data_IF_193207683081
#
_entry.id   IF_193207683081
#
_cell.length_a   1.000
_cell.length_b   1.000
_cell.length_c   1.000
_cell.angle_alpha   90.00
_cell.angle_beta   90.00
_cell.angle_gamma   90.00
#
_symmetry.space_group_name_H-M   'P 1'
#
loop_
_entity.id
_entity.type
_entity.pdbx_description
1 polymer ?
#
# COMPACT_ATOMS: atom_id res chain seq x y z
N UNK A 1 2.71 22.72 -18.67
CA UNK A 1 2.26 21.83 -17.12
C UNK A 1 3.10 20.95 -16.42
N UNK A 2 2.67 20.97 -15.18
CA UNK A 2 3.58 20.51 -14.06
C UNK A 2 3.09 19.12 -13.28
N UNK A 3 3.66 17.87 -13.34
CA UNK A 3 3.14 17.10 -13.02
C UNK A 3 3.97 16.38 -12.05
N UNK A 4 2.83 16.09 -10.73
CA UNK A 4 3.39 15.70 -9.60
C UNK A 4 3.33 14.30 -9.39
N UNK A 5 4.84 13.44 -8.87
CA UNK A 5 4.19 12.34 -8.82
C UNK A 5 5.08 11.71 -7.32
N UNK A 6 4.17 10.89 -6.84
CA UNK A 6 4.82 10.05 -5.50
C UNK A 6 5.31 9.06 -5.91
N UNK A 7 6.88 9.22 -5.24
CA UNK A 7 7.86 8.09 -6.10
C UNK A 7 8.29 7.67 -4.30
N UNK A 8 8.04 5.78 -4.36
CA UNK A 8 8.26 5.58 -3.00
C UNK A 8 9.64 5.25 -2.60
N UNK A 9 10.59 5.71 -3.93
CA UNK A 9 11.46 5.32 -3.60
C UNK A 9 13.16 6.35 -4.02
N UNK A 10 11.90 7.49 -3.83
CA UNK A 10 12.57 9.05 -4.20
C UNK A 10 13.62 8.91 -2.87
N UNK A 11 15.02 9.28 -3.36
CA UNK A 11 16.06 9.27 -2.16
C UNK A 11 16.43 10.73 -2.12
N UNK A 12 15.89 11.49 -0.40
CA UNK A 12 15.87 12.47 -0.12
C UNK A 12 17.21 12.92 -0.42
N UNK A 13 17.57 13.70 -0.35
CA UNK A 13 19.13 14.51 0.05
C UNK A 13 19.87 14.69 1.19
N UNK A 14 20.89 13.95 1.20
CA UNK A 14 21.67 13.70 2.68
C UNK A 14 21.75 15.41 2.84
N UNK A 15 21.67 15.47 4.03
CA UNK A 15 21.89 16.89 5.41
C UNK A 15 20.91 17.75 4.86
N UNK A 16 19.61 17.42 4.20
CA UNK A 16 18.66 18.48 4.40
C UNK A 16 17.70 18.09 5.58
N UNK A 17 16.99 19.16 6.28
CA UNK A 17 15.61 18.94 7.26
C UNK A 17 14.80 18.73 6.96
N UNK A 18 13.84 18.26 8.02
CA UNK A 18 12.10 18.21 7.36
C UNK A 18 11.67 19.97 6.98
N UNK A 19 11.92 20.30 7.20
CA UNK A 19 11.65 22.32 7.11
C UNK A 19 11.96 22.64 5.53
N UNK A 20 13.44 22.24 4.91
CA UNK A 20 14.05 22.48 4.39
C UNK A 20 13.38 21.77 2.97
N UNK A 21 13.16 20.37 3.31
CA UNK A 21 12.34 19.74 2.05
C UNK A 21 10.88 20.26 1.64
N UNK A 22 10.25 20.74 2.72
CA UNK A 22 8.93 21.52 2.82
C UNK A 22 8.64 22.62 2.10
N UNK A 23 9.74 23.36 2.55
CA UNK A 23 10.18 24.63 1.73
C UNK A 23 10.62 24.64 0.37
N UNK A 24 11.32 23.75 -0.43
CA UNK A 24 11.82 23.52 -1.93
C UNK A 24 10.48 23.27 -2.71
N UNK A 25 9.44 22.65 -1.98
CA UNK A 25 8.29 22.82 -2.71
C UNK A 25 7.73 24.15 -3.44
N UNK A 26 7.94 25.02 -2.76
CA UNK A 26 8.26 26.49 -3.29
C UNK A 26 9.44 27.41 -4.09
N UNK A 27 10.79 26.59 -3.77
CA UNK A 27 11.84 26.62 -4.46
C UNK A 27 12.01 28.07 -5.62
N UNK A 28 10.74 28.01 -6.77
CA UNK A 28 10.76 28.39 -8.00
C UNK A 28 10.28 30.20 -7.31
N UNK A 29 9.75 30.19 -5.63
CA UNK A 29 9.08 31.56 -5.57
C UNK A 29 10.31 32.16 -4.88
N UNK A 30 10.88 31.33 -4.26
CA UNK A 30 12.26 31.45 -3.72
C UNK A 30 13.29 32.20 -4.12
N UNK A 31 13.64 31.87 -5.78
CA UNK A 31 14.03 32.09 -6.70
C UNK A 31 14.01 33.38 -7.12
N UNK A 32 12.35 33.83 -7.24
CA UNK A 32 12.04 34.87 -7.86
C UNK A 32 11.68 36.21 -6.63
N UNK A 33 11.88 35.59 -5.56
CA UNK A 33 12.59 36.77 -4.37
C UNK A 33 13.83 37.32 -4.42
N UNK A 34 14.55 36.04 -4.38
CA UNK A 34 15.95 36.51 -4.63
C UNK A 34 16.32 37.47 -5.66
N UNK A 35 15.76 37.01 -6.79
CA UNK A 35 15.91 37.55 -8.36
C UNK A 35 15.19 39.33 -8.07
N UNK A 36 13.98 39.38 -7.31
CA UNK A 36 13.67 41.18 -7.41
C UNK A 36 14.89 41.65 -6.01
N UNK A 37 15.50 40.78 -5.41
CA UNK A 37 16.64 41.23 -4.44
C UNK A 37 17.44 41.61 -5.35
N UNK A 38 18.20 41.04 -6.22
CA UNK A 38 19.37 41.51 -7.15
C UNK A 38 19.02 42.59 -8.01
N UNK A 39 17.78 42.99 -8.40
CA UNK A 39 17.26 43.57 -9.19
C UNK A 39 17.06 45.20 -7.98
N UNK A 40 16.84 44.69 -6.62
CA UNK A 40 16.87 45.87 -6.29
C UNK A 40 18.60 46.93 -6.00
N UNK A 41 19.37 45.56 -5.57
CA UNK A 41 20.89 46.29 -5.76
C UNK A 41 21.17 46.80 -6.81
N UNK A 42 20.63 45.86 -7.92
CA UNK A 42 21.31 46.78 -9.77
C UNK A 42 20.78 48.18 -9.55
N UNK A 43 19.21 48.17 -9.50
CA UNK A 43 18.61 49.65 -9.05
C UNK A 43 19.58 50.89 -8.77
N UNK A 44 20.39 50.53 -7.44
CA UNK A 44 20.72 51.54 -6.88
C UNK A 44 22.26 51.58 -7.42
N UNK A 45 22.61 50.91 -8.37
CA UNK A 45 23.87 50.72 -9.44
C UNK A 45 23.58 51.74 -10.93
N UNK A 46 22.55 51.86 -11.17
CA UNK A 46 21.90 51.99 -12.82
C UNK A 46 22.42 53.46 -12.91
N UNK A 47 22.40 54.03 -13.62
CA UNK A 47 22.42 55.50 -14.22
C UNK A 47 21.53 55.73 -15.70
N UNK A 48 21.14 54.35 -16.18
CA UNK A 48 20.54 54.32 -17.61
C UNK A 48 18.84 54.53 -17.23
N UNK A 49 18.48 55.37 -18.13
CA UNK A 49 16.77 55.34 -17.77
C UNK A 49 16.39 54.20 -18.36
N UNK A 50 16.60 54.09 -19.64
CA UNK A 50 15.85 52.44 -19.98
C UNK A 50 16.52 51.57 -19.76
N UNK A 51 17.31 51.37 -19.18
CA UNK A 51 18.01 50.08 -18.19
C UNK A 51 16.90 50.20 -16.96
N UNK A 52 16.50 50.86 -16.51
CA UNK A 52 16.15 51.67 -14.78
C UNK A 52 14.67 51.26 -15.25
N UNK A 53 14.09 51.42 -16.27
CA UNK A 53 12.94 51.01 -16.53
C UNK A 53 12.49 49.97 -17.12
N UNK A 54 13.35 48.44 -17.29
CA UNK A 54 13.23 47.63 -17.92
C UNK A 54 13.59 46.69 -16.19
N UNK A 55 14.12 47.04 -15.56
CA UNK A 55 14.46 46.55 -14.40
C UNK A 55 13.03 46.63 -13.32
N UNK A 56 12.57 47.91 -13.77
CA UNK A 56 11.28 48.23 -12.69
C UNK A 56 10.25 47.69 -13.16
N UNK A 57 10.23 47.20 -14.46
CA UNK A 57 8.51 46.07 -15.03
C UNK A 57 9.35 44.62 -14.88
N UNK A 58 10.33 44.11 -14.55
CA UNK A 58 10.83 43.01 -14.62
C UNK A 58 10.34 42.45 -12.98
N UNK A 59 10.78 43.80 -12.11
CA UNK A 59 10.48 43.55 -10.78
C UNK A 59 8.93 43.75 -10.23
N UNK A 60 8.40 44.15 -11.20
CA UNK A 60 6.76 44.46 -10.92
C UNK A 60 6.01 43.42 -11.26
N UNK A 61 6.64 42.74 -12.32
CA UNK A 61 6.05 41.55 -12.67
C UNK A 61 6.20 40.38 -11.62
N UNK A 62 7.39 40.56 -11.08
CA UNK A 62 7.68 39.04 -10.14
C UNK A 62 7.00 39.29 -8.85
N UNK A 63 6.84 40.76 -8.16
CA UNK A 63 5.87 40.56 -7.25
C UNK A 63 4.79 40.26 -7.37
N UNK A 64 4.04 40.47 -8.83
CA UNK A 64 2.63 40.68 -8.86
C UNK A 64 2.66 38.81 -8.85
N UNK A 65 3.57 37.82 -9.36
CA UNK A 65 3.41 36.61 -9.25
C UNK A 65 3.83 36.17 -7.89
N UNK A 66 4.58 36.65 -7.22
CA UNK A 66 4.66 36.75 -6.00
C UNK A 66 3.42 36.58 -5.02
N UNK A 67 2.95 37.71 -4.74
CA UNK A 67 1.37 38.08 -4.59
C UNK A 67 0.54 36.74 -5.21
N UNK A 68 0.24 36.52 -6.39
CA UNK A 68 -0.97 35.60 -6.79
C UNK A 68 -0.44 33.87 -6.37
N UNK A 69 0.63 33.67 -6.33
CA UNK A 69 1.12 32.01 -5.21
C UNK A 69 1.13 32.84 -3.59
N UNK A 70 0.71 33.42 -3.20
CA UNK A 70 0.60 33.54 -1.81
C UNK A 70 1.97 33.23 -1.05
N UNK A 71 3.58 34.14 -1.63
CA UNK A 71 4.73 33.86 -0.96
C UNK A 71 4.28 33.72 -0.02
N UNK A 72 4.14 35.63 1.21
CA UNK A 72 4.40 35.63 2.19
C UNK A 72 3.11 34.81 3.41
N UNK A 73 2.57 34.09 2.79
CA UNK A 73 2.47 32.66 3.61
C UNK A 73 2.80 31.22 3.92
N UNK A 74 3.88 31.55 3.10
CA UNK A 74 4.72 29.73 2.50
C UNK A 74 4.36 29.56 4.09
N UNK A 75 5.45 30.07 4.86
CA UNK A 75 5.50 29.47 5.90
C UNK A 75 4.61 28.96 7.05
N UNK A 76 3.38 29.58 7.26
CA UNK A 76 1.94 29.11 7.34
C UNK A 76 1.51 27.62 6.62
N UNK A 77 1.24 27.80 5.24
CA UNK A 77 0.96 26.74 4.85
C UNK A 77 1.94 24.96 5.08
N UNK A 78 3.23 25.17 5.16
CA UNK A 78 3.97 24.58 5.10
C UNK A 78 4.19 23.99 7.21
N UNK A 79 3.67 24.75 7.99
CA UNK A 79 3.04 24.41 9.18
C UNK A 79 1.72 23.53 9.16
N UNK A 80 1.33 24.27 8.42
CA UNK A 80 -0.14 23.35 8.58
C UNK A 80 -0.22 21.72 8.02
N UNK A 81 0.27 21.93 6.47
CA UNK A 81 0.54 20.42 6.33
C UNK A 81 1.34 19.68 7.01
N UNK A 82 2.55 20.34 7.80
CA UNK A 82 3.72 19.76 8.47
C UNK A 82 2.55 18.88 9.95
N UNK A 83 1.47 19.91 10.36
CA UNK A 83 0.85 19.44 11.97
C UNK A 83 -0.15 18.53 11.28
N UNK A 84 -0.32 18.68 9.77
CA UNK A 84 -1.60 17.58 9.30
C UNK A 84 -0.90 16.00 9.25
N UNK A 85 0.07 15.68 9.21
CA UNK A 85 1.18 14.47 8.90
C UNK A 85 1.97 14.55 9.99
N UNK A 86 1.90 14.92 11.53
CA UNK A 86 2.66 14.77 12.59
C UNK A 86 3.76 15.14 12.64
N UNK A 87 5.05 15.86 11.66
CA UNK A 87 5.71 16.21 10.91
C UNK A 87 6.30 16.94 12.20
N UNK A 88 5.22 18.18 12.77
CA UNK A 88 5.78 19.20 14.08
C UNK A 88 6.79 18.40 14.73
N UNK A 89 5.98 17.18 15.37
CA UNK A 89 6.44 16.49 16.69
C UNK A 89 7.51 15.86 16.43
N UNK A 90 7.99 15.41 14.94
CA UNK A 90 9.79 15.31 14.86
C UNK A 90 10.45 15.98 15.36
N UNK A 91 9.78 17.77 15.14
CA UNK A 91 11.01 18.58 14.87
C UNK A 91 11.05 19.18 13.58
N UNK A 92 11.03 20.29 13.20
CA UNK A 92 11.36 20.59 11.46
C UNK A 92 12.93 20.73 10.68
N UNK A 93 13.51 20.68 11.70
CA UNK A 93 14.77 20.78 11.75
C UNK A 93 15.40 19.54 11.87
N UNK A 94 14.81 18.39 12.02
CA UNK A 94 15.96 17.16 12.28
C UNK A 94 16.16 16.59 10.78
N UNK A 95 17.01 15.96 10.33
CA UNK A 95 17.81 15.48 9.16
C UNK A 95 16.74 14.47 8.83
N UNK A 96 16.45 14.18 7.14
CA UNK A 96 15.45 13.38 6.78
C UNK A 96 16.18 11.68 6.59
N UNK A 97 17.80 12.05 7.12
CA UNK A 97 17.92 10.34 6.78
C UNK A 97 17.61 9.62 8.42
N UNK A 98 17.84 10.67 9.14
CA UNK A 98 16.98 10.12 10.66
C UNK A 98 15.50 9.35 10.37
N UNK A 99 14.83 9.54 9.29
CA UNK A 99 13.66 9.06 9.47
C UNK A 99 13.30 7.94 8.94
N UNK A 100 12.19 7.28 9.59
CA UNK A 100 11.38 5.71 9.40
C UNK A 100 11.58 5.91 7.95
N UNK A 101 11.36 4.49 6.79
CA UNK A 101 10.70 4.85 6.10
C UNK A 101 9.12 5.19 5.66
N UNK A 102 8.37 4.88 6.55
CA UNK A 102 6.95 5.67 6.55
C UNK A 102 6.78 6.94 7.26
N UNK A 103 8.01 7.68 7.43
CA UNK A 103 8.25 9.08 8.33
C UNK A 103 8.29 9.81 6.62
N UNK A 104 9.63 9.03 6.17
CA UNK A 104 10.07 9.50 4.71
C UNK A 104 8.67 10.00 3.80
N UNK A 105 7.89 8.86 3.72
CA UNK A 105 6.88 9.09 2.36
C UNK A 105 6.05 9.62 2.80
N UNK A 106 5.60 10.43 4.09
CA UNK A 106 4.62 11.41 4.50
C UNK A 106 5.50 12.74 4.32
N UNK A 107 6.70 12.71 4.57
CA UNK A 107 7.65 14.00 4.41
C UNK A 107 7.63 14.60 2.77
N UNK A 108 7.75 13.62 1.82
CA UNK A 108 7.83 13.33 0.45
C UNK A 108 6.09 13.93 -0.14
N UNK A 109 4.85 13.34 0.46
CA UNK A 109 3.53 13.31 0.03
C UNK A 109 3.55 14.61 0.68
N UNK A 110 3.30 15.28 1.70
CA UNK A 110 3.51 16.45 2.01
C UNK A 110 4.31 17.58 1.19
N UNK A 111 5.28 17.38 1.11
CA UNK A 111 6.25 18.34 -0.22
C UNK A 111 4.80 18.76 -1.15
N UNK A 112 4.71 17.06 -1.89
CA UNK A 112 4.33 17.14 -3.31
C UNK A 112 2.55 18.16 -3.29
N UNK A 113 1.83 17.82 -2.07
CA UNK A 113 0.74 18.69 -1.97
C UNK A 113 1.16 19.68 -1.75
N UNK A 114 2.27 20.57 -0.78
CA UNK A 114 2.53 21.79 -1.25
C UNK A 114 2.77 22.51 -2.80
N UNK A 115 3.44 21.43 -3.21
CA UNK A 115 3.67 22.13 -4.78
C UNK A 115 2.60 21.96 -5.49
N UNK A 116 1.06 21.36 -5.18
CA UNK A 116 -0.05 21.76 -5.76
C UNK A 116 0.12 22.01 -7.42
N UNK A 117 0.34 20.24 -7.78
CA UNK A 117 1.10 20.42 -9.33
C UNK A 117 -0.38 20.50 -10.56
N UNK A 118 -0.83 20.62 -11.40
CA UNK A 118 -1.42 20.48 -12.87
C UNK A 118 -2.40 19.03 -12.86
N UNK A 119 -1.20 18.29 -11.93
CA UNK A 119 -1.67 16.75 -12.89
C UNK A 119 -0.80 16.09 -11.39
N UNK A 120 -1.41 15.58 -10.19
CA UNK A 120 -0.97 14.95 -9.17
C UNK A 120 -1.43 13.19 -9.17
N UNK A 121 -0.13 12.77 -8.90
CA UNK A 121 -0.03 11.36 -9.46
C UNK A 121 0.48 10.82 -8.39
N UNK A 122 -0.92 9.73 -7.61
CA UNK A 122 -0.58 8.95 -6.29
C UNK A 122 -0.69 7.59 -6.38
N UNK A 123 0.35 6.68 -5.89
CA UNK A 123 0.44 5.29 -6.02
C UNK A 123 0.66 4.90 -4.59
N UNK A 124 -0.44 4.41 -4.12
CA UNK A 124 -0.67 3.81 -2.41
C UNK A 124 -0.48 5.02 -1.44
N UNK A 125 -1.57 6.40 -1.35
CA UNK A 125 -0.41 7.45 -1.07
C UNK A 125 -1.38 6.99 0.52
N UNK A 126 -1.98 6.00 0.65
CA UNK A 126 -2.60 5.77 2.09
C UNK A 126 -1.82 4.60 3.00
N UNK A 127 -0.95 3.67 2.17
CA UNK A 127 0.22 3.63 3.12
C UNK A 127 1.29 4.26 3.85
N UNK A 128 1.21 3.58 4.72
CA UNK A 128 2.01 4.49 6.55
C UNK A 128 1.55 5.55 7.01
N UNK A 129 0.05 5.44 6.27
CA UNK A 129 -0.54 6.75 6.74
C UNK A 129 -1.86 6.14 8.33
N UNK A 130 -2.27 6.88 9.14
CA UNK A 130 -3.01 6.36 10.13
C UNK A 130 -4.27 6.90 9.75
N UNK A 131 -5.31 6.61 10.61
CA UNK A 131 -6.83 7.44 10.34
C UNK A 131 -6.79 8.59 9.98
N UNK A 132 -6.38 9.79 10.98
CA UNK A 132 -6.45 10.82 11.07
C UNK A 132 -5.83 11.29 9.74
N UNK A 133 -4.65 10.82 9.13
CA UNK A 133 -3.89 11.37 8.37
C UNK A 133 -4.43 11.22 6.61
N UNK A 134 -5.64 9.88 6.53
CA UNK A 134 -6.14 9.45 5.90
C UNK A 134 -7.58 10.60 5.49
N UNK A 135 -7.91 10.96 7.13
CA UNK A 135 -9.58 11.61 6.59
C UNK A 135 -9.07 13.22 6.30
N UNK A 136 -7.51 13.58 6.86
CA UNK A 136 -7.20 14.97 6.05
C UNK A 136 -6.93 14.65 4.44
N UNK A 137 -6.00 14.15 4.11
CA UNK A 137 -5.57 13.70 2.56
C UNK A 137 -6.74 13.09 2.02
N UNK A 138 -7.79 12.58 2.34
CA UNK A 138 -9.44 13.01 1.96
C UNK A 138 -10.08 14.29 0.88
N UNK A 139 -9.87 14.93 2.36
CA UNK A 139 -10.81 16.26 2.36
C UNK A 139 -10.02 17.06 1.13
N UNK A 140 -8.34 17.03 1.44
CA UNK A 140 -7.60 17.54 0.39
C UNK A 140 -7.89 17.32 -0.73
N UNK A 141 -7.81 16.58 -1.19
CA UNK A 141 -8.22 15.73 -2.11
C UNK A 141 -9.51 15.86 -3.16
N UNK A 142 -10.56 15.79 -2.21
CA UNK A 142 -11.52 16.39 -2.13
C UNK A 142 -11.88 18.17 -2.96
N UNK A 143 -11.10 18.65 -2.58
CA UNK A 143 -11.10 20.68 -2.70
C UNK A 143 -9.85 20.36 -3.56
N UNK A 144 -9.35 19.16 -4.31
CA UNK A 144 -8.26 19.84 -4.97
C UNK A 144 -8.87 20.40 -6.02
N UNK A 145 -8.17 21.50 -6.98
CA UNK A 145 -8.62 22.32 -7.71
C UNK A 145 -8.59 21.35 -9.21
N UNK A 146 -7.34 20.98 -9.19
CA UNK A 146 -6.49 20.25 -10.50
C UNK A 146 -6.91 18.77 -10.36
N UNK A 147 -6.36 18.44 -11.70
CA UNK A 147 -6.36 16.55 -12.07
C UNK A 147 -5.82 15.96 -10.98
N UNK A 148 -6.23 14.98 -9.98
CA UNK A 148 -5.06 13.87 -9.98
C UNK A 148 -5.30 11.90 -10.55
N UNK A 149 -4.57 11.26 -10.40
CA UNK A 149 -4.63 9.93 -10.70
C UNK A 149 -4.15 9.69 -9.26
N UNK A 150 -4.97 8.13 -8.95
CA UNK A 150 -4.58 7.48 -7.76
C UNK A 150 -4.85 6.32 -8.17
N UNK A 151 -3.63 5.64 -7.05
CA UNK A 151 -4.19 3.89 -7.11
C UNK A 151 -3.94 3.47 -5.53
N UNK A 152 -4.84 2.82 -5.62
CA UNK A 152 -5.17 2.36 -4.06
C UNK A 152 -5.74 1.52 -3.79
N UNK A 153 -5.84 0.34 -2.95
CA UNK A 153 -6.39 -0.67 -2.97
C UNK A 153 -7.12 -0.54 -1.36
N UNK A 154 -7.42 1.09 -1.14
CA UNK A 154 -8.19 1.56 0.19
C UNK A 154 -9.81 1.68 -0.52
N UNK A 155 -10.69 1.10 -0.41
CA UNK A 155 -11.88 1.05 -0.77
C UNK A 155 -12.81 2.02 -0.82
N UNK A 156 -13.01 2.42 0.80
CA UNK A 156 -13.49 3.44 1.33
C UNK A 156 -12.81 4.74 0.53
N UNK A 157 -11.46 5.03 0.80
CA UNK A 157 -10.82 5.45 0.45
C UNK A 157 -11.17 6.47 -1.33
N UNK A 158 -10.86 5.41 -1.94
CA UNK A 158 -11.71 5.49 -3.28
C UNK A 158 -12.51 6.20 -3.07
N UNK A 159 -14.02 5.37 -2.69
CA UNK A 159 -15.26 5.78 -3.32
C UNK A 159 -15.66 7.33 -2.75
N UNK A 160 -14.63 7.78 -1.71
CA UNK A 160 -14.69 9.37 -1.12
C UNK A 160 -14.11 10.16 -2.08
N UNK A 161 -12.91 9.89 -2.71
CA UNK A 161 -12.55 10.83 -3.82
C UNK A 161 -12.35 10.93 -5.16
N UNK A 162 -12.72 10.01 -5.65
CA UNK A 162 -12.98 9.53 -7.03
C UNK A 162 -14.09 9.41 -7.64
N UNK A 163 -13.91 9.95 -8.71
CA UNK A 163 -15.41 10.07 -9.86
C UNK A 163 -15.50 9.08 -11.03
N UNK A 164 -14.28 8.82 -11.25
CA UNK A 164 -13.86 7.96 -12.71
C UNK A 164 -12.93 6.88 -12.18
N UNK A 165 -13.50 5.56 -12.58
CA UNK A 165 -12.26 4.58 -12.45
C UNK A 165 -12.01 3.71 -13.95
N UNK A 166 -10.54 4.02 -14.23
CA UNK A 166 -9.69 3.35 -14.99
C UNK A 166 -9.07 2.27 -14.62
N UNK A 167 -10.41 0.77 -15.64
CA UNK A 167 -9.94 -0.20 -14.74
C UNK A 167 -8.56 -1.00 -16.34
N UNK A 168 -7.46 -1.37 -15.96
CA UNK A 168 -6.83 -1.97 -16.91
C UNK A 168 -6.62 -3.59 -16.88
N UNK A 169 -7.01 -4.22 -17.89
CA UNK A 169 -7.36 -5.36 -18.22
C UNK A 169 -6.82 -5.82 -19.64
N UNK A 170 -6.68 -6.98 -19.94
CA UNK A 170 -6.09 -7.49 -21.35
C UNK A 170 -4.97 -6.90 -21.98
N UNK A 171 -3.87 -5.79 -21.49
CA UNK A 171 -3.45 -4.73 -22.27
C UNK A 171 -4.45 -3.79 -22.22
N UNK A 172 -5.78 -3.39 -22.05
CA UNK A 172 -6.90 -2.84 -22.60
C UNK A 172 -7.29 -1.72 -21.03
N UNK A 173 -7.51 -0.75 -21.84
CA UNK A 173 -7.88 0.56 -20.68
C UNK A 173 -9.42 0.73 -20.69
N UNK A 174 -10.17 0.31 -19.57
CA UNK A 174 -11.16 0.90 -19.48
C UNK A 174 -11.92 1.64 -18.53
N UNK A 175 -12.26 2.66 -19.55
CA UNK A 175 -13.09 3.86 -18.54
C UNK A 175 -14.36 3.67 -17.48
N UNK A 176 -14.48 4.13 -16.30
CA UNK A 176 -15.86 3.78 -16.10
C UNK A 176 -16.34 4.92 -15.16
N UNK A 177 -17.22 5.63 -15.56
CA UNK A 177 -17.62 6.68 -14.77
C UNK A 177 -18.18 6.75 -13.40
N UNK A 178 -18.24 7.50 -12.62
CA UNK A 178 -18.32 6.86 -10.67
C UNK A 178 -17.46 6.57 -9.74
N UNK A 179 -17.76 6.18 -8.66
CA UNK A 179 -17.12 5.55 -7.71
C UNK A 179 -16.43 3.82 -7.77
N UNK A 180 -15.84 3.65 -6.93
CA UNK A 180 -15.49 1.92 -7.34
C UNK A 180 -17.26 0.94 -6.99
N UNK A 181 -17.62 1.52 -6.10
CA UNK A 181 -18.85 0.63 -6.08
C UNK A 181 -19.50 0.33 -7.42
N UNK A 182 -19.91 1.84 -7.75
CA UNK A 182 -20.69 1.65 -9.19
C UNK A 182 -20.07 1.20 -10.30
N UNK A 183 -18.28 0.94 -10.07
CA UNK A 183 -17.79 0.21 -11.20
C UNK A 183 -17.51 -1.26 -11.25
N UNK A 184 -17.77 -1.71 -9.95
CA UNK A 184 -17.46 -3.17 -9.62
C UNK A 184 -19.61 -3.74 -10.02
N UNK A 185 -20.32 -2.97 -9.97
CA UNK A 185 -21.71 -3.10 -10.58
C UNK A 185 -21.70 -3.52 -12.36
N UNK A 186 -21.22 -2.45 -12.66
CA UNK A 186 -21.07 -2.22 -14.58
C UNK A 186 -20.58 -3.49 -14.58
N UNK A 187 -18.86 -3.63 -14.28
CA UNK A 187 -18.25 -4.72 -14.41
C UNK A 187 -18.89 -5.85 -14.39
N UNK A 188 -19.06 -6.47 -13.26
CA UNK A 188 -19.94 -7.38 -13.25
C UNK A 188 -20.91 -7.72 -13.88
N UNK A 189 -21.87 -6.64 -14.46
CA UNK A 189 -22.82 -7.10 -15.80
C UNK A 189 -21.99 -6.98 -17.18
N UNK A 190 -21.17 -6.62 -17.25
CA UNK A 190 -19.76 -6.50 -18.59
C UNK A 190 -19.79 -8.10 -18.61
N UNK A 191 -18.99 -8.04 -17.48
CA UNK A 191 -18.52 -9.81 -17.27
C UNK A 191 -19.47 -11.17 -17.60
N UNK A 192 -20.60 -11.20 -17.34
CA UNK A 192 -21.64 -11.65 -17.40
C UNK A 192 -22.20 -11.72 -18.47
N UNK A 193 -22.31 -10.74 -19.42
CA UNK A 193 -22.63 -10.70 -20.79
C UNK A 193 -20.88 -11.31 -21.34
N UNK A 194 -20.06 -11.24 -21.56
CA UNK A 194 -18.86 -11.54 -22.33
C UNK A 194 -18.88 -13.12 -22.24
N UNK A 195 -19.06 -13.57 -20.84
CA UNK A 195 -19.46 -15.02 -20.51
C UNK A 195 -20.42 -15.65 -20.86
N UNK A 196 -21.18 -14.90 -21.18
CA UNK A 196 -22.85 -15.90 -22.14
C UNK A 196 -22.04 -15.57 -23.87
N UNK A 197 -21.82 -14.41 -24.09
CA UNK A 197 -21.20 -14.39 -25.50
C UNK A 197 -20.44 -15.84 -25.95
N UNK A 198 -19.32 -15.74 -24.56
CA UNK A 198 -18.15 -16.74 -25.18
C UNK A 198 -18.93 -17.94 -25.17
N UNK A 199 -19.75 -18.59 -24.30
CA UNK A 199 -20.53 -19.85 -23.93
C UNK A 199 -20.95 -19.54 -25.55
N UNK A 200 -21.36 -19.05 -25.91
CA UNK A 200 -22.70 -18.88 -27.63
C UNK A 200 -21.49 -18.98 -28.14
N UNK A 201 -20.75 -18.38 -28.37
CA UNK A 201 -19.78 -18.79 -29.92
C UNK A 201 -18.65 -20.08 -29.56
N UNK A 202 -18.88 -20.66 -27.94
CA UNK A 202 -17.96 -22.43 -28.20
C UNK A 202 -19.04 -23.16 -29.04
N UNK A 203 -20.10 -22.95 -28.44
CA UNK A 203 -21.82 -23.75 -28.60
C UNK A 203 -21.28 -23.48 -30.48
N UNK A 204 -21.45 -22.67 -31.07
CA UNK A 204 -21.34 -22.29 -32.33
C UNK A 204 -20.24 -22.97 -33.07
N UNK A 205 -18.79 -22.81 -32.80
CA UNK A 205 -17.76 -23.07 -33.51
C UNK A 205 -17.62 -24.72 -33.05
N UNK A 206 -18.22 -25.37 -32.02
CA UNK A 206 -18.52 -26.81 -31.94
C UNK A 206 -19.37 -27.61 -32.53
N UNK A 207 -20.73 -26.70 -33.12
CA UNK A 207 -21.50 -27.21 -33.86
C UNK A 207 -20.64 -27.08 -35.80
N UNK A 208 -20.14 -25.91 -35.95
CA UNK A 208 -19.30 -25.88 -36.75
C UNK A 208 -18.37 -26.69 -37.72
N UNK A 209 -17.64 -26.83 -36.16
CA UNK A 209 -16.29 -28.17 -35.98
C UNK A 209 -17.21 -29.74 -36.66
N UNK A 210 -18.03 -29.97 -35.61
CA UNK A 210 -18.72 -31.07 -35.93
C UNK A 210 -19.35 -31.50 -37.44
N UNK A 211 -19.95 -30.36 -38.09
CA UNK A 211 -20.70 -30.20 -38.57
C UNK A 211 -19.68 -30.90 -40.36
N UNK A 212 -18.71 -29.95 -40.28
CA UNK A 212 -17.28 -29.89 -40.82
C UNK A 212 -16.77 -31.56 -40.91
N UNK A 213 -16.16 -31.78 -39.79
CA UNK A 213 -15.71 -33.52 -39.17
C UNK A 213 -16.80 -34.56 -40.08
N UNK A 214 -18.03 -34.45 -39.84
CA UNK A 214 -18.66 -35.74 -40.32
C UNK A 214 -19.27 -35.61 -42.36
N UNK A 215 -19.28 -33.91 -42.37
CA UNK A 215 -19.35 -33.76 -43.95
C UNK A 215 -17.95 -33.75 -45.05
N UNK A 216 -16.72 -33.42 -44.35
CA UNK A 216 -15.41 -33.13 -45.31
C UNK A 216 -15.27 -34.07 -46.08
N UNK A 217 -15.32 -35.19 -45.99
CA UNK A 217 -15.42 -36.26 -47.05
C UNK A 217 -16.75 -37.12 -47.70
N UNK A 218 -17.67 -36.40 -47.53
CA UNK A 218 -18.32 -36.81 -48.44
C UNK A 218 -18.45 -35.98 -49.52
N UNK A 219 -18.76 -36.49 -51.18
CA UNK A 219 -18.87 -35.91 -52.40
C UNK A 219 -19.95 -34.96 -52.01
N UNK A 220 -21.26 -34.59 -52.16
CA UNK A 220 -22.33 -34.60 -51.99
C UNK A 220 -22.61 -32.86 -51.40
N UNK A 221 -21.41 -33.00 -50.14
CA UNK A 221 -21.67 -31.80 -48.61
C UNK A 221 -20.48 -31.39 -48.69
N UNK A 222 -19.76 -31.84 -49.49
CA UNK A 222 -18.05 -31.01 -49.26
C UNK A 222 -18.13 -29.87 -49.77
N UNK A 223 -18.46 -29.13 -50.41
CA UNK A 223 -18.71 -27.84 -50.63
C UNK A 223 -19.50 -26.83 -49.55
N UNK A 224 -20.34 -27.45 -48.57
CA UNK A 224 -21.33 -26.97 -47.78
C UNK A 224 -19.83 -27.20 -46.27
N UNK A 225 -19.44 -28.33 -46.59
CA UNK A 225 -18.44 -28.18 -45.41
C UNK A 225 -17.43 -26.66 -45.44
N UNK A 226 -16.67 -27.23 -46.74
CA UNK A 226 -16.23 -25.69 -46.88
C UNK A 226 -16.32 -24.51 -46.75
N UNK A 227 -17.57 -24.53 -46.83
CA UNK A 227 -17.93 -22.95 -46.53
C UNK A 227 -18.39 -22.26 -44.87
N UNK A 228 -18.88 -23.34 -44.54
CA UNK A 228 -18.65 -23.62 -42.88
C UNK A 228 -17.07 -23.76 -42.37
N UNK A 229 -16.38 -24.42 -42.92
CA UNK A 229 -14.59 -24.11 -42.55
C UNK A 229 -14.24 -22.82 -42.52
N UNK A 230 -14.53 -22.29 -43.97
CA UNK A 230 -14.34 -20.68 -44.05
C UNK A 230 -14.69 -19.68 -43.22
N UNK A 231 -15.88 -20.08 -42.69
CA UNK A 231 -16.49 -19.20 -41.82
C UNK A 231 -15.90 -19.68 -40.44
N UNK A 232 -15.28 -20.47 -40.09
CA UNK A 232 -14.38 -20.55 -38.80
C UNK A 232 -13.72 -19.93 -38.77
N UNK A 233 -12.53 -20.29 -39.72
CA UNK A 233 -11.50 -19.59 -40.29
C UNK A 233 -11.01 -18.52 -39.91
N UNK A 234 -12.50 -17.65 -40.33
CA UNK A 234 -13.02 -15.91 -40.35
C UNK A 234 -13.25 -15.89 -38.85
N UNK A 235 -13.30 -16.67 -38.05
CA UNK A 235 -14.52 -16.30 -36.57
C UNK A 235 -13.13 -15.29 -36.00
N UNK A 236 -13.45 -14.42 -35.47
CA UNK A 236 -12.88 -13.78 -33.93
C UNK A 236 -13.28 -14.10 -32.94
N UNK A 237 -12.60 -15.18 -32.59
CA UNK A 237 -12.69 -16.29 -31.33
C UNK A 237 -12.25 -15.12 -29.94
N UNK A 238 -13.68 -14.95 -28.91
CA UNK A 238 -13.79 -14.79 -28.06
C UNK A 238 -12.72 -14.90 -26.86
N UNK A 239 -11.75 -14.09 -26.49
CA UNK A 239 -10.82 -14.89 -25.39
C UNK A 239 -11.56 -14.70 -24.10
N UNK A 240 -11.52 -15.48 -23.34
CA UNK A 240 -12.09 -15.47 -21.87
C UNK A 240 -10.43 -15.01 -21.15
N UNK A 241 -10.40 -14.29 -20.26
CA UNK A 241 -9.08 -14.18 -19.35
C UNK A 241 -9.39 -15.38 -18.43
N UNK A 242 -7.68 -15.93 -18.50
CA UNK A 242 -7.84 -16.93 -17.43
C UNK A 242 -7.77 -16.35 -15.94
N UNK A 243 -8.58 -16.60 -15.27
CA UNK A 243 -8.53 -15.70 -14.24
C UNK A 243 -7.66 -15.69 -13.35
N UNK A 244 -6.74 -14.63 -12.36
CA UNK A 244 -6.13 -15.25 -11.84
C UNK A 244 -6.10 -16.04 -10.64
N UNK A 245 -4.91 -16.64 -10.71
CA UNK A 245 -5.23 -17.71 -9.63
C UNK A 245 -5.43 -16.81 -8.04
N UNK A 246 -6.88 -16.94 -7.35
CA UNK A 246 -7.05 -16.24 -6.60
C UNK A 246 -6.66 -17.02 -5.15
N UNK A 247 -5.63 -16.07 -4.32
CA UNK A 247 -5.31 -16.81 -2.90
C UNK A 247 -5.83 -17.67 -2.26
N UNK A 248 -5.41 -18.82 -1.64
CA UNK A 248 -5.93 -19.64 -1.04
C UNK A 248 -4.88 -19.94 0.18
N UNK A 249 -5.65 -19.26 1.40
CA UNK A 249 -4.73 -19.29 2.95
C UNK A 249 -5.39 -20.22 3.67
N UNK A 250 -4.38 -21.22 3.99
CA UNK A 250 -4.77 -22.48 5.08
C UNK A 250 -3.57 -22.52 6.02
N UNK A 251 -3.35 -21.68 7.03
CA UNK A 251 -2.65 -21.86 8.22
C UNK A 251 -2.78 -23.62 8.61
N UNK A 252 -1.45 -24.00 8.99
CA UNK A 252 -0.95 -25.08 9.46
C UNK A 252 -0.73 -24.83 11.31
N UNK A 253 -1.67 -26.02 11.78
CA UNK A 253 -2.24 -25.52 13.10
C UNK A 253 -1.22 -26.59 14.17
N UNK A 254 0.17 -26.09 15.09
CA UNK A 254 0.62 -26.67 16.24
C UNK A 254 -0.54 -27.26 16.87
N UNK A 255 0.19 -28.39 17.64
CA UNK A 255 -0.32 -28.76 18.99
C UNK A 255 -0.56 -27.44 19.86
N UNK A 256 -1.61 -28.18 20.32
CA UNK A 256 -2.39 -26.84 21.82
C UNK A 256 -1.15 -26.78 22.59
N UNK A 257 -1.19 -24.84 22.81
CA UNK A 257 -0.66 -23.96 23.73
C UNK A 257 -1.02 -24.36 24.88
N UNK A 258 -0.43 -23.84 26.12
CA UNK A 258 -0.73 -23.71 27.35
C UNK A 258 -1.95 -22.86 27.48
N UNK A 259 -2.54 -22.57 28.36
CA UNK A 259 -3.75 -21.85 28.82
C UNK A 259 -3.33 -19.96 28.45
N UNK A 260 -2.17 -19.75 29.39
CA UNK A 260 -1.75 -18.58 28.92
C UNK A 260 -0.68 -18.09 27.61
N UNK A 261 -0.94 -17.02 26.94
CA UNK A 261 0.21 -17.05 25.76
C UNK A 261 0.92 -16.43 26.05
N UNK A 262 0.83 -15.20 26.88
CA UNK A 262 1.57 -14.48 27.49
C UNK A 262 1.07 -13.18 28.38
N UNK A 263 2.40 -12.81 29.31
CA UNK A 263 1.33 -11.84 30.70
C UNK A 263 2.53 -10.64 30.64
N UNK A 264 2.27 -9.59 30.93
CA UNK A 264 3.24 -8.69 31.29
C UNK A 264 3.02 -7.94 32.20
N UNK A 265 4.39 -7.90 32.90
CA UNK A 265 4.34 -6.80 34.66
C UNK A 265 4.59 -5.89 34.32
N UNK A 266 4.21 -4.43 34.40
CA UNK A 266 4.30 -3.64 34.07
C UNK A 266 5.55 -3.17 33.21
N UNK A 267 5.20 -3.60 31.93
CA UNK A 267 6.22 -3.59 30.82
C UNK A 267 6.36 -2.39 30.36
N UNK A 268 7.76 -1.81 30.33
CA UNK A 268 7.96 -0.48 29.76
C UNK A 268 8.24 -0.60 28.10
N UNK A 269 7.73 0.01 27.11
CA UNK A 269 8.83 -0.02 25.98
C UNK A 269 9.19 0.64 25.56
N UNK A 270 10.56 0.77 24.97
CA UNK A 270 11.33 1.84 23.99
C UNK A 270 12.43 1.18 23.19
N UNK A 271 13.42 2.27 22.84
CA UNK A 271 14.94 1.82 22.15
C UNK A 271 15.28 2.59 23.28
N UNK A 272 15.57 3.19 24.46
CA UNK A 272 16.37 3.69 24.82
C UNK A 272 15.95 4.11 26.27
N UNK A 273 16.42 4.07 27.47
CA UNK A 273 16.15 4.46 28.44
C UNK A 273 15.80 5.67 29.09
N UNK A 274 16.14 6.51 28.31
CA UNK A 274 15.60 7.84 28.44
C UNK A 274 14.65 8.02 27.26
N UNK A 275 14.36 7.69 26.29
CA UNK A 275 12.96 7.77 25.77
C UNK A 275 12.04 6.45 25.69
N UNK A 276 10.96 6.48 26.96
CA UNK A 276 10.63 5.08 26.90
C UNK A 276 9.25 5.61 26.09
N UNK A 277 8.22 4.71 25.63
CA UNK A 277 7.30 4.88 24.48
C UNK A 277 5.88 4.99 25.14
N UNK A 278 6.30 4.02 26.23
CA UNK A 278 4.76 3.43 27.22
C UNK A 278 5.03 3.76 28.71
N UNK A 279 3.94 4.36 29.41
CA UNK A 279 3.33 3.97 30.72
C UNK A 279 3.71 2.37 31.04
N UNK A 280 3.66 1.95 32.46
CA UNK A 280 3.94 0.40 32.37
C UNK A 280 2.42 -0.09 32.21
N UNK A 281 2.57 -0.86 31.28
CA UNK A 281 1.24 -2.05 31.03
C UNK A 281 1.31 -3.67 31.42
N UNK A 282 0.15 -3.64 31.91
CA UNK A 282 -0.07 -4.85 32.29
C UNK A 282 -1.37 -5.77 31.59
N UNK A 283 -0.84 -6.29 30.79
CA UNK A 283 -1.51 -6.90 29.66
C UNK A 283 -1.24 -8.84 29.75
N UNK A 284 -2.40 -9.26 29.71
CA UNK A 284 -2.74 -10.69 29.42
C UNK A 284 -3.49 -11.33 28.10
N UNK A 285 -2.68 -12.26 27.70
CA UNK A 285 -3.54 -12.66 26.43
C UNK A 285 -3.57 -14.19 26.98
N UNK A 286 -4.83 -14.70 26.75
CA UNK A 286 -5.28 -16.79 26.90
C UNK A 286 -5.27 -17.07 25.49
N UNK A 287 -4.86 -18.13 25.39
CA UNK A 287 -5.34 -19.49 24.22
C UNK A 287 -6.49 -19.23 24.18
N UNK A 288 -6.76 -19.07 22.56
CA UNK A 288 -8.02 -18.90 21.81
C UNK A 288 -8.15 -17.06 21.66
N UNK A 289 -7.50 -15.94 22.25
CA UNK A 289 -7.97 -15.02 22.24
C UNK A 289 -7.21 -14.42 20.63
N UNK A 290 -8.07 -13.40 19.89
CA UNK A 290 -7.90 -13.04 18.59
C UNK A 290 -8.26 -11.52 19.29
N UNK A 291 -6.51 -10.81 19.53
CA UNK A 291 -6.79 -9.36 19.56
C UNK A 291 -6.50 -8.26 18.73
N UNK A 292 -7.08 -7.57 18.57
CA UNK A 292 -6.87 -6.29 17.63
C UNK A 292 -5.64 -5.22 18.99
N UNK A 293 -4.87 -4.65 17.99
CA UNK A 293 -3.83 -3.70 18.64
C UNK A 293 -4.12 -2.53 17.82
N UNK A 294 -4.75 -1.68 18.35
CA UNK A 294 -4.38 -0.21 17.39
C UNK A 294 -4.02 0.78 18.26
N UNK A 295 -4.24 1.99 17.39
CA UNK A 295 -3.52 3.15 17.86
C UNK A 295 -2.78 3.89 17.08
N UNK A 296 -2.46 5.16 17.03
CA UNK A 296 -1.32 6.01 16.22
C UNK A 296 -0.30 5.55 15.85
N UNK A 297 0.10 5.84 14.35
CA UNK A 297 1.43 5.02 13.87
C UNK A 297 2.57 5.98 14.52
N UNK A 298 3.50 4.94 14.98
CA UNK A 298 5.07 5.69 16.06
C UNK A 298 4.69 5.48 17.64
N UNK A 299 3.51 5.02 17.87
CA UNK A 299 3.22 5.00 19.43
C UNK A 299 3.84 3.66 20.49
N UNK A 300 4.45 3.07 19.21
CA UNK A 300 5.18 1.75 19.97
C UNK A 300 4.18 0.13 19.20
N UNK A 301 3.67 -0.24 18.55
CA UNK A 301 2.91 -1.37 18.27
C UNK A 301 3.78 -2.38 17.89
N UNK A 302 4.76 -2.23 17.10
CA UNK A 302 5.50 -3.14 16.38
C UNK A 302 6.70 -3.10 17.38
N UNK A 303 7.12 -2.04 18.22
CA UNK A 303 7.96 -2.45 19.55
C UNK A 303 7.71 -3.19 21.01
N UNK A 304 5.94 -2.90 20.95
CA UNK A 304 5.07 -4.28 21.70
C UNK A 304 5.44 -5.34 21.17
N UNK A 305 4.96 -5.72 20.01
CA UNK A 305 4.73 -6.82 19.39
C UNK A 305 6.32 -7.99 19.64
N UNK A 306 7.70 -6.86 19.46
CA UNK A 306 8.64 -7.54 19.29
C UNK A 306 9.67 -7.32 21.29
N UNK A 307 9.19 -6.67 22.18
CA UNK A 307 9.37 -6.67 23.21
C UNK A 307 8.42 -8.24 24.04
N UNK A 308 7.56 -8.43 23.72
CA UNK A 308 6.90 -9.46 24.19
C UNK A 308 7.45 -10.92 23.25
N UNK A 309 7.87 -10.55 22.26
CA UNK A 309 9.12 -11.91 21.61
C UNK A 309 10.38 -12.16 22.02
N UNK A 310 10.68 -10.77 22.98
CA UNK A 310 11.71 -10.74 23.56
C UNK A 310 13.36 -10.28 22.38
N UNK A 311 12.73 -10.34 21.03
CA UNK A 311 13.12 -9.61 20.41
C UNK A 311 14.12 -7.73 20.54
N UNK A 312 13.31 -7.17 21.08
CA UNK A 312 13.52 -6.13 21.57
C UNK A 312 13.84 -5.99 23.27
N UNK A 313 14.96 -5.61 23.99
CA UNK A 313 14.65 -5.66 25.59
C UNK A 313 13.66 -4.75 26.28
N UNK A 314 12.95 -4.87 27.13
CA UNK A 314 11.91 -4.07 27.78
C UNK A 314 13.42 -2.73 28.54
N UNK A 315 12.62 -1.83 28.76
CA UNK A 315 12.98 -0.76 29.40
C UNK A 315 13.09 -0.74 30.70
N UNK A 316 11.94 -1.41 31.32
CA UNK A 316 11.37 -1.47 32.40
C UNK A 316 10.11 -3.20 32.76
N UNK A 317 10.26 -4.05 33.73
CA UNK A 317 9.24 -4.87 33.63
C UNK A 317 9.73 -5.70 32.68
N UNK A 318 8.87 -6.62 32.61
CA UNK A 318 9.04 -8.04 32.13
C UNK A 318 7.94 -8.21 31.45
N UNK A 319 7.74 -9.24 30.24
CA UNK A 319 6.67 -9.87 29.70
C UNK A 319 7.49 -11.35 29.46
N UNK A 320 6.60 -12.22 30.37
CA UNK A 320 6.64 -13.89 30.17
C UNK A 320 5.64 -14.01 29.20
N UNK A 321 6.61 -15.45 28.63
CA UNK A 321 5.85 -16.00 27.46
C UNK A 321 5.28 -17.69 28.11
N UNK A 322 3.93 -17.75 27.18
CA UNK A 322 3.77 -19.05 28.35
C UNK A 322 4.26 -20.22 27.63
N UNK A 323 3.59 -21.43 27.89
CA UNK A 323 4.38 -22.78 27.68
C UNK A 323 3.97 -23.34 26.15
N UNK A 324 4.54 -23.88 25.52
CA UNK A 324 4.41 -24.87 24.73
C UNK A 324 3.74 -23.84 23.21
N UNK A 325 4.34 -23.00 23.31
CA UNK A 325 3.97 -21.90 22.12
C UNK A 325 4.79 -22.25 20.65
N UNK A 326 4.29 -22.26 19.45
CA UNK A 326 4.54 -22.29 18.44
C UNK A 326 4.32 -20.82 17.73
N UNK A 327 5.19 -19.58 17.44
CA UNK A 327 4.59 -18.44 17.48
C UNK A 327 5.02 -18.27 15.87
N UNK A 328 3.79 -17.99 15.10
CA UNK A 328 4.06 -17.06 13.76
C UNK A 328 3.64 -15.86 13.78
N UNK A 329 5.43 -15.49 13.28
CA UNK A 329 5.50 -13.47 13.24
C UNK A 329 5.53 -13.25 12.19
N UNK A 330 4.45 -12.10 11.77
CA UNK A 330 4.67 -11.66 10.31
C UNK A 330 5.17 -9.81 10.61
N UNK A 331 5.65 -10.07 10.20
CA UNK A 331 6.90 -8.52 10.44
C UNK A 331 6.19 -7.91 9.31
N UNK A 332 6.25 -6.09 9.76
CA UNK A 332 5.78 -5.42 8.70
C UNK A 332 6.51 -4.92 7.69
N UNK A 333 8.18 -4.76 8.06
CA UNK A 333 9.07 -4.36 7.08
C UNK A 333 10.00 -5.42 7.25
N UNK A 334 10.90 -6.08 6.33
CA UNK A 334 11.57 -6.79 5.96
C UNK A 334 12.27 -7.14 4.96
N UNK A 335 13.82 -6.69 4.89
CA UNK A 335 14.86 -6.55 3.68
C UNK A 335 14.49 -7.60 3.30
N UNK A 336 14.32 -6.72 1.36
CA UNK A 336 14.26 -8.48 0.10
C UNK A 336 14.99 -9.01 0.27
N UNK A 337 15.07 -10.63 0.30
CA UNK A 337 16.41 -11.17 -0.14
C UNK A 337 16.87 -11.63 -1.68
N UNK A 338 17.79 -11.31 -2.24
CA UNK A 338 18.75 -11.81 -3.35
C UNK A 338 17.76 -13.48 -4.12
N UNK A 339 17.22 -13.71 -3.58
CA UNK A 339 16.78 -15.57 -3.47
C UNK A 339 15.68 -15.07 -4.45
N UNK A 340 15.58 -15.98 -5.17
CA UNK A 340 14.10 -16.65 -6.26
C UNK A 340 13.01 -16.75 -4.42
N UNK A 341 11.84 -16.52 -5.04
CA UNK A 341 10.58 -16.80 -4.01
C UNK A 341 10.74 -18.65 -3.79
N UNK A 342 11.28 -19.16 -5.04
CA UNK A 342 11.38 -20.92 -5.17
C UNK A 342 12.26 -20.93 -4.32
N UNK A 343 13.52 -20.36 -3.96
CA UNK A 343 14.60 -20.69 -3.11
C UNK A 343 14.55 -20.02 -1.67
N UNK A 344 13.69 -18.97 -1.49
CA UNK A 344 13.18 -18.23 -0.17
C UNK A 344 12.11 -19.04 0.58
N UNK A 345 11.51 -20.40 -0.20
CA UNK A 345 10.30 -21.02 0.70
C UNK A 345 11.24 -22.28 0.63
N UNK A 346 12.39 -22.95 -0.47
CA UNK A 346 12.92 -24.14 0.01
C UNK A 346 13.64 -24.35 1.23
N UNK A 347 14.30 -23.37 1.22
CA UNK A 347 15.39 -23.03 2.22
C UNK A 347 14.88 -23.25 4.04
N UNK A 348 13.42 -22.30 4.06
CA UNK A 348 12.46 -22.66 4.96
C UNK A 348 12.05 -24.24 5.45
N UNK A 349 11.80 -24.56 4.09
CA UNK A 349 11.34 -25.89 4.39
C UNK A 349 11.85 -26.82 3.26
N UNK A 350 13.28 -27.45 3.71
CA UNK A 350 13.91 -27.99 2.93
C UNK A 350 13.22 -29.36 2.85
N UNK A 351 12.54 -29.86 3.42
CA UNK A 351 11.86 -31.18 3.48
C UNK A 351 10.74 -31.53 2.08
N UNK A 352 9.93 -30.24 1.40
CA UNK A 352 9.82 -29.99 0.50
C UNK A 352 10.20 -30.36 -0.98
N UNK A 353 9.61 -31.35 -1.92
CA UNK A 353 9.65 -31.10 -2.92
C UNK A 353 9.72 -30.06 -3.62
N UNK A 354 10.08 -29.34 -5.15
CA UNK A 354 10.27 -28.48 -5.85
C UNK A 354 8.97 -27.87 -6.09
N UNK A 355 8.06 -29.38 -6.62
CA UNK A 355 6.59 -29.04 -6.85
C UNK A 355 5.92 -28.63 -5.46
N UNK A 356 6.05 -28.74 -4.41
CA UNK A 356 5.71 -28.46 -3.09
C UNK A 356 5.72 -27.07 -3.33
N UNK A 357 6.68 -26.66 -3.05
CA UNK A 357 7.26 -25.14 -2.99
C UNK A 357 6.55 -24.32 -4.11
N UNK A 358 6.58 -25.18 -5.26
CA UNK A 358 5.28 -24.24 -6.41
C UNK A 358 4.23 -24.06 -6.10
N UNK A 359 3.43 -25.32 -5.84
CA UNK A 359 2.49 -25.27 -5.55
C UNK A 359 2.04 -24.11 -4.36
N UNK A 360 3.01 -24.17 -3.09
CA UNK A 360 2.66 -23.61 -1.91
C UNK A 360 2.43 -22.01 -2.27
N UNK A 361 3.35 -21.41 -3.58
CA UNK A 361 3.53 -20.46 -3.92
C UNK A 361 2.63 -19.60 -4.69
N UNK A 362 2.35 -20.54 -5.40
CA UNK A 362 0.77 -20.59 -6.01
C UNK A 362 -0.39 -20.55 -5.64
N UNK A 363 -0.85 -21.31 -4.75
CA UNK A 363 -1.95 -21.36 -3.52
C UNK A 363 -1.63 -19.77 -3.12
N UNK A 364 -1.20 -19.18 -2.69
CA UNK A 364 -0.44 -17.84 -2.42
C UNK A 364 -0.67 -17.04 -3.77
N UNK A 365 -1.73 -16.92 -4.74
CA UNK A 365 -1.81 -16.43 -5.78
C UNK A 365 -0.85 -15.90 -6.37
N UNK A 366 0.66 -16.21 -6.39
CA UNK A 366 1.89 -15.95 -7.26
C UNK A 366 1.75 -16.87 -8.81
N UNK A 367 2.39 -15.94 -9.49
CA UNK A 367 2.37 -16.68 -11.07
C UNK A 367 3.85 -17.30 -10.85
N UNK A 368 3.59 -18.06 -12.00
CA UNK A 368 4.97 -18.83 -12.36
C UNK A 368 6.35 -18.00 -12.27
N UNK A 369 6.16 -16.45 -13.22
CA UNK A 369 6.82 -15.90 -13.54
C UNK A 369 7.26 -14.79 -12.38
N UNK A 370 6.47 -14.61 -11.36
CA UNK A 370 7.01 -14.46 -9.89
C UNK A 370 7.65 -15.10 -8.74
N UNK A 371 7.36 -16.58 -9.09
CA UNK A 371 8.06 -17.70 -8.50
C UNK A 371 9.26 -17.90 -8.60
N UNK A 372 9.83 -17.66 -10.17
CA UNK A 372 10.83 -17.91 -10.71
C UNK A 372 12.02 -16.14 -10.46
N UNK A 373 11.13 -15.28 -10.35
CA UNK A 373 11.99 -13.87 -9.69
C UNK A 373 12.30 -13.86 -8.61
N UNK A 374 13.45 -13.13 -8.37
CA UNK A 374 13.79 -12.91 -7.05
C UNK A 374 12.94 -11.95 -6.32
N UNK A 375 12.94 -12.44 -4.97
CA UNK A 375 12.09 -11.27 -4.02
C UNK A 375 12.29 -9.68 -3.61
N UNK A 376 13.92 -9.05 -4.30
CA UNK A 376 13.72 -7.97 -3.93
C UNK A 376 13.24 -7.06 -5.94
N UNK A 377 12.59 -7.88 -6.40
CA UNK A 377 12.38 -7.57 -7.31
C UNK A 377 10.62 -7.33 -7.63
N UNK A 378 10.05 -8.23 -6.78
CA UNK A 378 8.26 -7.91 -6.35
C UNK A 378 7.46 -7.20 -5.86
N UNK A 379 6.62 -6.69 -6.31
CA UNK A 379 6.05 -5.05 -5.52
C UNK A 379 5.52 -5.96 -4.44
N UNK A 380 5.47 -4.61 -2.96
CA UNK A 380 5.02 -4.97 -1.94
C UNK A 380 4.18 -6.23 -1.77
N UNK A 381 3.16 -6.14 -2.54
CA UNK A 381 2.15 -7.32 -2.33
C UNK A 381 2.83 -8.34 -2.81
N UNK A 382 3.07 -8.48 -3.89
CA UNK A 382 3.83 -9.68 -3.90
C UNK A 382 5.18 -10.35 -3.10
N UNK A 383 5.52 -9.46 -2.05
CA UNK A 383 6.79 -9.96 -1.31
C UNK A 383 5.50 -10.34 -0.17
N UNK A 384 5.00 -9.10 0.29
CA UNK A 384 3.78 -10.28 1.56
C UNK A 384 3.18 -11.28 0.85
N UNK A 385 2.92 -11.70 -0.24
CA UNK A 385 2.43 -13.16 -0.67
C UNK A 385 3.52 -14.04 -0.29
N UNK A 386 4.48 -13.73 -0.27
CA UNK A 386 5.86 -14.60 0.48
C UNK A 386 5.89 -15.10 1.71
N UNK A 387 5.87 -13.85 2.38
CA UNK A 387 5.82 -13.96 3.80
C UNK A 387 5.19 -14.64 3.99
N UNK A 388 3.78 -14.33 3.52
CA UNK A 388 2.65 -15.11 4.10
C UNK A 388 2.08 -16.81 3.82
N UNK A 389 3.23 -17.10 2.90
CA UNK A 389 3.48 -18.04 2.35
C UNK A 389 4.35 -19.68 3.50
N UNK A 390 5.46 -18.73 3.67
CA UNK A 390 6.42 -19.20 4.61
C UNK A 390 5.28 -19.37 6.38
N UNK A 391 4.67 -18.20 6.41
CA UNK A 391 3.92 -18.26 7.90
C UNK A 391 2.75 -19.39 7.75
N UNK A 392 1.79 -19.30 6.76
CA UNK A 392 0.77 -20.49 6.07
C UNK A 392 1.42 -22.34 6.57
N UNK A 393 2.73 -22.23 5.95
CA UNK A 393 3.43 -23.74 6.03
C UNK A 393 4.36 -23.67 7.10
N UNK A 394 4.44 -22.78 8.11
CA UNK A 394 4.92 -23.03 9.53
C UNK A 394 3.65 -23.34 10.12
N UNK A 395 3.95 -24.76 11.14
CA UNK A 395 3.09 -25.34 12.36
C UNK A 395 3.06 -24.09 13.35
N UNK A 396 1.85 -23.67 13.14
CA UNK A 396 1.49 -22.89 14.50
C UNK A 396 0.36 -22.70 15.81
N UNK A 397 0.72 -22.09 16.71
CA UNK A 397 -0.82 -21.97 17.69
C UNK A 397 -0.77 -20.49 18.53
N UNK A 398 0.07 -20.09 17.52
CA UNK A 398 -0.18 -18.34 18.51
C UNK A 398 0.55 -17.48 16.70
N UNK A 399 -0.32 -16.54 16.34
CA UNK A 399 0.33 -15.92 14.92
C UNK A 399 -0.06 -14.19 15.72
N UNK A 400 1.64 -13.55 15.45
CA UNK A 400 1.58 -12.44 16.01
C UNK A 400 1.40 -11.48 14.09
N UNK A 401 0.77 -11.22 13.86
CA UNK A 401 0.66 -10.05 13.01
C UNK A 401 1.11 -8.68 13.02
N UNK A 402 2.34 -7.98 12.14
CA UNK A 402 2.45 -6.88 12.10
C UNK A 402 1.97 -5.95 10.88
N UNK A 403 0.78 -5.33 10.83
CA UNK A 403 -0.36 -4.54 9.64
C UNK A 403 0.29 -5.18 8.88
N UNK A 404 -0.49 -7.16 8.59
CA UNK A 404 -0.41 -7.67 7.23
C UNK A 404 -1.27 -7.72 6.20
N UNK A 405 -2.18 -6.59 6.22
CA UNK A 405 -3.38 -6.32 5.20
C UNK A 405 -2.63 -4.96 4.11
N UNK A 406 -1.34 -4.58 5.03
CA UNK A 406 -0.46 -3.59 4.03
C UNK A 406 0.02 -4.14 2.68
N UNK A 407 0.49 -3.29 1.58
CA UNK A 407 0.07 -3.36 0.19
C UNK A 407 -0.76 -5.02 -0.62
N UNK A 408 -1.16 -5.61 0.33
CA UNK A 408 -2.51 -6.70 -0.52
C UNK A 408 -3.77 -6.31 -0.99
N UNK A 409 -3.97 -7.17 -2.15
CA UNK A 409 -5.01 -6.65 -2.84
C UNK A 409 -6.24 -6.98 -2.36
N UNK A 410 -7.48 -6.39 -2.52
CA UNK A 410 -8.26 -6.92 -1.98
C UNK A 410 -8.94 -8.38 -1.65
N UNK A 411 -8.50 -9.35 -3.06
CA UNK A 411 -9.12 -10.84 -2.84
C UNK A 411 -8.04 -11.38 -2.17
N UNK A 412 -6.63 -11.12 -2.00
CA UNK A 412 -5.70 -11.16 -0.71
C UNK A 412 -5.88 -10.81 0.56
N UNK A 413 -6.80 -9.68 1.08
CA UNK A 413 -7.34 -9.16 2.33
C UNK A 413 -8.33 -10.23 2.48
N UNK A 414 -9.31 -10.69 1.61
CA UNK A 414 -10.61 -10.67 2.49
C UNK A 414 -10.51 -12.25 2.39
N UNK A 415 -9.28 -13.52 1.44
CA UNK A 415 -8.70 -14.55 1.78
C UNK A 415 -8.12 -14.91 3.03
N UNK A 416 -7.17 -13.71 3.24
CA UNK A 416 -6.70 -13.51 4.78
C UNK A 416 -7.46 -13.25 6.25
N UNK A 417 -8.55 -12.69 5.54
CA UNK A 417 -9.25 -12.36 6.86
C UNK A 417 -9.89 -13.90 7.25
N UNK A 418 -10.82 -14.57 5.99
CA UNK A 418 -11.30 -15.81 6.01
C UNK A 418 -10.43 -16.78 6.82
N UNK A 419 -9.15 -17.06 6.61
CA UNK A 419 -8.35 -17.98 6.78
C UNK A 419 -7.84 -17.49 8.45
N UNK A 420 -7.90 -16.58 8.59
CA UNK A 420 -7.60 -15.95 10.37
C UNK A 420 -8.73 -16.21 10.96
N UNK A 421 -10.00 -15.77 10.40
CA UNK A 421 -11.35 -16.48 11.13
C UNK A 421 -11.38 -17.96 11.68
N UNK A 422 -11.13 -18.75 10.59
CA UNK A 422 -10.70 -20.38 10.48
C UNK A 422 -9.87 -20.36 11.63
N UNK A 423 -8.78 -20.35 11.43
CA UNK A 423 -7.94 -20.73 12.37
C UNK A 423 -7.78 -20.68 14.19
N UNK A 424 -7.66 -21.76 14.45
CA UNK A 424 -8.10 -21.94 16.34
C UNK A 424 -7.23 -21.77 16.75
N UNK A 425 -6.13 -21.27 16.38
CA UNK A 425 -4.90 -20.23 17.39
C UNK A 425 -5.19 -19.28 18.08
N UNK A 426 -4.53 -19.01 18.78
CA UNK A 426 -4.77 -17.59 19.18
C UNK A 426 -3.87 -16.48 18.46
N UNK A 427 -4.70 -15.10 18.13
CA UNK A 427 -4.01 -13.70 17.25
C UNK A 427 -3.76 -12.65 18.14
N UNK A 428 -2.93 -11.96 17.97
CA UNK A 428 -2.36 -10.65 18.25
C UNK A 428 -2.54 -9.99 16.90
N UNK A 429 -2.89 -8.99 16.65
CA UNK A 429 -2.93 -8.15 15.36
C UNK A 429 -2.72 -6.73 15.23
N UNK A 430 -1.80 -6.25 14.67
CA UNK A 430 -2.09 -4.61 14.90
C UNK A 430 -2.72 -4.54 13.42
N UNK A 431 -3.33 -4.06 13.31
CA UNK A 431 -4.15 -3.14 12.36
C UNK A 431 -4.71 -2.07 12.59
N UNK A 432 -4.52 -0.61 11.45
CA UNK A 432 -5.48 0.28 10.88
C UNK A 432 -6.99 0.09 10.13
N UNK A 433 -7.11 -1.12 9.80
CA UNK A 433 -8.09 -1.47 9.44
C UNK A 433 -9.50 -1.61 10.26
N UNK A 434 -10.76 -0.86 10.69
CA UNK A 434 -11.43 -1.92 11.07
C UNK A 434 -12.76 -2.70 10.65
N UNK A 435 -12.82 -2.36 9.47
CA UNK A 435 -13.36 -3.35 8.69
C UNK A 435 -12.65 -4.80 8.43
N UNK A 436 -11.15 -4.67 8.63
CA UNK A 436 -10.27 -6.25 8.34
C UNK A 436 -10.85 -6.34 9.34
N UNK A 437 -10.39 -6.35 10.96
CA UNK A 437 -10.40 -6.81 12.25
C UNK A 437 -12.19 -7.36 12.54
N UNK A 438 -13.50 -6.03 12.60
CA UNK A 438 -14.14 -6.51 12.59
C UNK A 438 -14.92 -7.60 12.84
N UNK A 439 -15.67 -8.27 13.38
CA UNK A 439 -16.02 -9.61 13.55
C UNK A 439 -14.37 -10.79 13.58
N UNK A 440 -13.48 -10.51 13.74
CA UNK A 440 -12.69 -11.24 13.52
C UNK A 440 -11.97 -11.68 15.04
N UNK A 441 -11.95 -10.39 15.60
CA UNK A 441 -11.17 -10.43 16.77
C UNK A 441 -12.06 -10.38 18.17
N UNK A 442 -11.80 -11.13 19.17
CA UNK A 442 -12.43 -11.28 20.57
C UNK A 442 -12.49 -9.53 21.37
N UNK A 443 -11.00 -8.87 21.22
CA UNK A 443 -10.89 -7.75 21.73
C UNK A 443 -9.79 -7.06 21.37
N UNK A 444 -9.76 -5.66 21.65
CA UNK A 444 -9.61 -4.48 20.83
C UNK A 444 -8.24 -4.11 22.08
N UNK A 445 -7.02 -3.78 21.78
CA UNK A 445 -5.88 -2.77 23.15
C UNK A 445 -5.70 -1.49 22.28
N UNK A 446 -6.44 -0.50 22.91
CA UNK A 446 -5.80 0.50 22.32
C UNK A 446 -4.26 0.92 23.02
N UNK A 447 -3.38 0.89 22.22
CA UNK A 447 -1.97 1.38 23.33
C UNK A 447 -2.09 2.89 23.28
N UNK A 448 -2.80 3.94 22.77
CA UNK A 448 -3.15 5.58 23.34
C UNK A 448 -3.28 5.60 24.47
N UNK A 449 -3.85 4.17 25.65
CA UNK A 449 -4.30 4.82 26.57
C UNK A 449 -3.06 4.46 27.16
N UNK A 450 -1.91 3.92 27.07
CA UNK A 450 -0.51 3.35 27.86
C UNK A 450 0.50 4.39 27.06
N UNK A 451 0.53 5.77 25.84
CA UNK A 451 1.24 6.45 25.75
C UNK A 451 1.51 7.64 26.71
N UNK A 452 2.86 8.00 26.97
CA UNK A 452 3.50 8.79 27.60
C UNK A 452 3.06 9.92 26.83
N UNK A 453 2.32 11.16 27.81
CA UNK A 453 1.47 12.31 27.15
C UNK A 453 2.80 13.23 26.97
N UNK A 454 3.31 13.29 25.57
CA UNK A 454 4.48 14.38 25.42
C UNK A 454 3.64 15.97 25.44
#
# INVERSE_FOLDING_TARGET
MKVGYLDQHTVLELGMTIGGVLRDAFSRLFDMEKRINEICDKLAEVTDEDEMNTLLEEMGLLQDLLDSHDFYIIDSKVEEVARAFDLLQLGLDKDVTELSGGQRTKVLLAKLLLEKPEILLLDEPTNYLDAHHIEWLKRYLQEYENAFILISHDIPFLNSVVNIIYHMENCQLGRYVGDYDKFQEVYAVKKSQLEAAYRKQQQEISELKDFVARNKARVATRNMAMSRQKKLDKMDVIQLEREKPKPEFNFKEARTSGKVIFETDDLVIGYSKDKPLSKPMNLRMERGDKIAITGTNGIGKTTFLKSVLGLIPAISGKAQLGDYLHIGYFEQEVKPSENTCLQEIWEEFPGYTQYEVRAALAKCGLTTKHIESKVKVLSGGEQAKVRLCKLINTDTNVLLLDEPTNHLDVDAKDELKRALSEYKGSILLVCHEPEFYDGLVTDVWNLEQYTLLQ
#
